data_IF_839451539821
#
_entry.id   IF_839451539821
#
_cell.length_a   1.000
_cell.length_b   1.000
_cell.length_c   1.000
_cell.angle_alpha   90.00
_cell.angle_beta   90.00
_cell.angle_gamma   90.00
#
_symmetry.space_group_name_H-M   'P 1'
#
loop_
_entity.id
_entity.type
_entity.pdbx_description
1 polymer ?
#
# COMPACT_ATOMS: atom_id res chain seq x y z
N UNK A 1 49.16 -35.65 -8.56
CA UNK A 1 48.81 -37.28 -8.55
C UNK A 1 47.44 -37.03 -9.31
N UNK A 2 47.04 -38.08 -10.44
CA UNK A 2 45.92 -39.10 -10.60
C UNK A 2 44.89 -38.46 -10.89
N UNK A 3 44.03 -38.06 -12.00
CA UNK A 3 43.36 -38.36 -12.86
C UNK A 3 42.22 -38.79 -12.37
N UNK A 4 40.56 -38.62 -12.85
CA UNK A 4 39.98 -39.27 -13.43
C UNK A 4 38.58 -39.22 -13.57
N UNK A 5 37.57 -39.05 -14.23
CA UNK A 5 36.98 -39.44 -15.43
C UNK A 5 35.09 -39.34 -15.88
N UNK A 6 35.10 -38.19 -16.89
CA UNK A 6 34.04 -38.34 -17.60
C UNK A 6 32.68 -38.63 -17.21
N UNK A 7 31.57 -37.50 -17.44
CA UNK A 7 30.05 -38.29 -17.92
C UNK A 7 29.32 -36.89 -18.51
N UNK A 8 29.55 -37.47 -20.03
CA UNK A 8 28.96 -37.00 -20.86
C UNK A 8 27.38 -36.88 -20.93
N UNK A 9 26.51 -36.10 -20.59
CA UNK A 9 25.00 -36.52 -21.22
C UNK A 9 24.67 -35.42 -22.23
N UNK A 10 25.13 -35.21 -23.09
CA UNK A 10 23.98 -34.54 -24.39
C UNK A 10 22.85 -34.68 -24.46
N UNK A 11 21.69 -34.06 -24.10
CA UNK A 11 19.89 -34.21 -24.28
C UNK A 11 20.04 -32.88 -25.24
N UNK A 12 19.76 -33.28 -26.84
CA UNK A 12 19.69 -32.61 -27.77
C UNK A 12 18.37 -32.24 -27.67
N UNK A 13 17.25 -30.93 -27.27
CA UNK A 13 15.97 -30.78 -27.71
C UNK A 13 15.61 -30.13 -29.39
N UNK A 14 15.33 -30.98 -29.96
CA UNK A 14 15.06 -30.08 -31.54
C UNK A 14 13.41 -29.90 -31.37
N UNK A 15 13.46 -28.34 -31.94
CA UNK A 15 12.26 -28.45 -32.54
C UNK A 15 11.45 -27.66 -32.11
N UNK A 16 11.35 -26.16 -32.40
CA UNK A 16 10.20 -25.40 -33.22
C UNK A 16 9.75 -24.11 -33.07
N UNK A 17 10.23 -23.90 -34.55
CA UNK A 17 10.26 -22.31 -35.01
C UNK A 17 8.99 -21.91 -35.48
N UNK A 18 8.43 -21.27 -34.49
CA UNK A 18 6.89 -20.62 -34.65
C UNK A 18 7.44 -19.16 -35.59
N UNK A 19 7.30 -19.20 -36.78
CA UNK A 19 7.43 -17.75 -37.43
C UNK A 19 6.43 -16.85 -36.91
N UNK A 20 6.82 -15.58 -36.85
CA UNK A 20 6.22 -14.16 -36.40
C UNK A 20 6.10 -13.43 -37.40
N UNK A 21 4.73 -13.46 -38.33
CA UNK A 21 4.44 -12.74 -39.75
C UNK A 21 4.60 -11.19 -38.71
N UNK A 22 5.46 -10.52 -39.55
CA UNK A 22 5.34 -9.35 -39.15
C UNK A 22 4.82 -8.53 -40.71
N UNK A 23 3.74 -8.17 -39.86
CA UNK A 23 2.72 -7.23 -40.98
C UNK A 23 2.55 -5.45 -40.50
N UNK A 24 3.64 -4.90 -41.08
CA UNK A 24 3.09 -3.35 -41.71
C UNK A 24 2.11 -2.93 -40.78
N UNK A 25 2.47 -1.44 -40.83
CA UNK A 25 1.12 -0.53 -40.76
C UNK A 25 1.08 0.39 -39.53
N UNK A 26 1.63 1.57 -40.38
CA UNK A 26 0.93 3.28 -39.63
C UNK A 26 1.57 4.02 -38.66
N UNK A 27 2.50 4.69 -38.91
CA UNK A 27 2.58 5.93 -37.96
C UNK A 27 1.14 6.46 -37.52
N UNK A 28 0.47 5.92 -36.42
CA UNK A 28 -0.50 6.97 -36.04
C UNK A 28 -0.35 7.39 -34.49
N UNK A 29 -0.12 8.40 -34.06
CA UNK A 29 -0.39 8.94 -32.98
C UNK A 29 -1.46 8.83 -32.06
N UNK A 30 -1.86 8.05 -31.16
CA UNK A 30 -2.70 8.01 -30.30
C UNK A 30 -2.97 9.66 -29.78
N UNK A 31 -3.97 10.38 -30.54
CA UNK A 31 -4.50 11.49 -29.88
C UNK A 31 -5.89 10.89 -29.09
N UNK A 32 -5.37 11.53 -27.82
CA UNK A 32 -6.75 11.22 -26.84
C UNK A 32 -7.12 10.18 -26.44
N UNK A 33 -6.69 9.51 -25.39
CA UNK A 33 -7.28 8.97 -24.79
C UNK A 33 -8.58 9.53 -23.56
N UNK A 34 -9.84 9.77 -24.37
CA UNK A 34 -10.08 10.60 -23.26
C UNK A 34 -10.62 9.10 -22.10
N UNK A 35 -10.08 9.32 -21.29
CA UNK A 35 -10.26 8.33 -19.92
C UNK A 35 -11.80 8.42 -19.46
N UNK A 36 -12.39 7.45 -19.35
CA UNK A 36 -14.02 6.91 -18.90
C UNK A 36 -13.46 7.03 -17.36
N UNK A 37 -14.27 7.89 -17.00
CA UNK A 37 -14.53 8.03 -15.59
C UNK A 37 -15.40 6.70 -14.99
N UNK A 38 -14.50 5.91 -14.55
CA UNK A 38 -14.74 4.37 -14.07
C UNK A 38 -14.96 4.87 -12.51
N UNK A 39 -15.50 4.74 -11.76
CA UNK A 39 -16.17 5.01 -10.22
C UNK A 39 -15.05 3.95 -9.97
N UNK A 40 -13.76 4.53 -9.85
CA UNK A 40 -12.48 3.31 -9.53
C UNK A 40 -12.27 3.45 -7.74
N UNK A 41 -12.13 1.81 -7.54
CA UNK A 41 -11.58 1.94 -5.87
C UNK A 41 -11.08 2.84 -5.51
N UNK A 42 -10.75 3.84 -4.45
CA UNK A 42 -9.50 4.58 -4.10
C UNK A 42 -9.19 3.62 -3.42
N UNK A 43 -7.45 3.76 -4.03
CA UNK A 43 -6.66 3.06 -3.04
C UNK A 43 -6.33 3.38 -1.77
N UNK A 44 -6.22 2.76 -0.50
CA UNK A 44 -5.86 3.31 0.95
C UNK A 44 -4.50 3.92 0.68
N UNK A 45 -3.73 5.14 1.49
CA UNK A 45 -2.54 5.56 1.93
C UNK A 45 -2.00 4.65 3.04
N UNK A 46 -1.03 3.39 2.58
CA UNK A 46 -0.74 2.47 3.36
C UNK A 46 1.15 3.40 4.06
N UNK A 47 0.69 2.98 5.61
CA UNK A 47 1.80 3.70 5.63
C UNK A 47 2.81 2.59 6.99
N UNK A 48 3.63 1.98 7.53
CA UNK A 48 3.92 1.78 8.72
C UNK A 48 4.41 2.39 9.60
N UNK A 49 3.44 2.27 10.48
CA UNK A 49 2.85 2.89 11.89
C UNK A 49 4.13 3.42 12.63
N UNK A 50 5.25 2.42 12.71
CA UNK A 50 6.51 2.52 13.77
C UNK A 50 7.13 4.29 13.64
N UNK A 51 7.29 4.01 11.96
CA UNK A 51 7.65 4.39 11.08
C UNK A 51 7.60 6.21 11.01
N UNK A 52 6.37 6.32 11.67
CA UNK A 52 5.36 7.79 11.67
C UNK A 52 5.91 8.51 12.97
N UNK A 53 6.89 8.32 13.50
CA UNK A 53 6.72 9.29 14.81
C UNK A 53 7.41 10.71 14.16
N UNK A 54 6.59 11.94 14.75
CA UNK A 54 7.13 13.24 14.61
C UNK A 54 6.67 13.33 12.53
N UNK A 55 6.44 12.51 12.59
CA UNK A 55 5.99 12.78 10.63
C UNK A 55 4.56 13.40 10.54
N UNK A 56 4.15 13.63 9.17
CA UNK A 56 3.28 14.12 8.68
C UNK A 56 2.70 13.47 7.18
N UNK A 57 1.43 12.87 8.00
CA UNK A 57 0.86 11.78 6.91
C UNK A 57 -0.37 12.23 5.98
N UNK A 58 -0.16 12.81 4.73
CA UNK A 58 -1.22 13.06 4.01
C UNK A 58 -2.19 12.44 3.72
N UNK A 59 -3.53 12.57 3.45
CA UNK A 59 -4.46 12.04 2.98
C UNK A 59 -5.31 12.89 2.36
N UNK A 60 -6.33 12.53 1.28
CA UNK A 60 -7.52 13.07 0.78
C UNK A 60 -8.80 12.73 1.65
N UNK A 61 -9.61 13.93 1.50
CA UNK A 61 -11.02 13.43 2.74
C UNK A 61 -11.59 12.32 2.49
N UNK A 62 -11.84 11.59 0.82
CA UNK A 62 -12.21 10.46 0.43
C UNK A 62 -11.36 9.55 0.37
N UNK A 63 -10.39 9.28 1.52
CA UNK A 63 -9.71 8.07 1.58
C UNK A 63 -9.07 7.94 2.80
N UNK A 64 -8.53 6.76 3.27
CA UNK A 64 -8.45 5.86 4.70
C UNK A 64 -7.09 5.87 4.40
N UNK A 65 -6.52 6.07 5.81
CA UNK A 65 -5.25 5.52 6.16
C UNK A 65 -4.85 4.29 6.81
N UNK A 66 -4.28 3.45 6.27
CA UNK A 66 -4.33 1.87 6.40
C UNK A 66 -2.91 1.97 7.55
N UNK A 67 -2.62 1.55 8.49
CA UNK A 67 -1.46 2.15 9.74
C UNK A 67 -1.25 0.31 9.82
N UNK A 68 -0.23 -0.12 8.86
CA UNK A 68 0.79 -1.34 9.72
C UNK A 68 1.42 -1.25 10.54
N UNK A 69 0.94 -2.28 11.43
CA UNK A 69 1.45 -2.80 12.32
C UNK A 69 1.67 -4.36 12.48
N UNK A 70 3.12 -4.49 13.62
CA UNK A 70 3.24 -6.32 13.82
C UNK A 70 1.97 -6.47 14.42
N UNK A 71 1.57 -6.24 15.76
CA UNK A 71 0.00 -6.67 15.99
C UNK A 71 -0.76 -5.52 15.93
N UNK A 72 -1.73 -5.52 14.89
CA UNK A 72 -2.64 -4.18 14.66
C UNK A 72 -3.88 -4.34 16.08
N UNK A 73 -3.58 -5.18 17.03
CA UNK A 73 -4.96 -5.44 18.01
C UNK A 73 -4.91 -4.52 19.51
N UNK A 74 -3.27 -4.07 19.44
CA UNK A 74 -2.88 -3.69 20.80
C UNK A 74 -2.54 -2.19 20.38
N UNK A 75 -3.36 -1.35 19.59
CA UNK A 75 -2.66 -0.17 19.26
C UNK A 75 -3.95 0.76 19.60
N UNK A 76 -4.42 1.65 19.94
CA UNK A 76 -5.24 2.41 20.70
C UNK A 76 -4.67 4.01 19.63
N UNK A 77 -5.46 5.48 19.47
CA UNK A 77 -5.59 6.19 19.38
C UNK A 77 -5.94 7.55 19.84
N UNK A 78 -5.52 8.62 20.62
CA UNK A 78 -5.95 9.79 20.96
C UNK A 78 -5.61 10.94 19.42
N UNK A 79 -6.97 11.66 19.61
CA UNK A 79 -6.62 12.47 17.96
C UNK A 79 -7.20 13.82 19.14
N UNK A 80 -6.11 14.96 18.43
CA UNK A 80 -6.36 16.23 19.31
C UNK A 80 -7.17 16.23 18.62
N UNK A 81 -8.07 16.61 17.75
CA UNK A 81 -9.47 17.14 16.69
C UNK A 81 -9.99 16.21 16.18
N UNK A 82 -10.71 15.57 17.02
CA UNK A 82 -12.15 14.78 16.77
C UNK A 82 -12.89 14.89 15.55
N UNK A 83 -12.90 16.53 15.37
CA UNK A 83 -14.11 16.72 13.68
C UNK A 83 -12.84 15.96 12.54
N UNK A 84 -11.73 16.33 12.64
CA UNK A 84 -11.14 16.03 11.53
C UNK A 84 -10.74 14.72 11.28
N UNK A 85 -10.66 13.57 11.78
CA UNK A 85 -10.46 12.04 11.78
C UNK A 85 -10.94 12.05 12.98
N UNK A 86 -11.34 10.35 12.63
CA UNK A 86 -11.32 8.81 13.69
C UNK A 86 -10.62 7.90 13.16
N UNK A 87 -10.51 7.26 14.79
CA UNK A 87 -9.24 6.49 14.57
C UNK A 87 -10.10 5.16 14.63
N UNK A 88 -10.05 4.00 13.88
CA UNK A 88 -10.43 3.33 13.44
C UNK A 88 -9.33 1.96 13.44
N UNK A 89 -10.15 0.84 14.90
CA UNK A 89 -8.96 -0.03 16.11
C UNK A 89 -9.61 -1.21 14.80
N UNK A 90 -7.53 -1.81 15.12
CA UNK A 90 -7.11 -3.37 14.04
C UNK A 90 -8.18 -4.37 14.66
N UNK A 91 -8.07 -5.19 14.24
CA UNK A 91 -8.89 -6.64 14.99
C UNK A 91 -8.89 -7.72 14.39
N UNK A 92 -9.41 -8.70 14.41
CA UNK A 92 -9.53 -10.19 13.99
C UNK A 92 -10.19 -10.45 13.70
N UNK A 93 -10.99 -11.04 12.36
CA UNK A 93 -12.73 -11.27 12.41
C UNK A 93 -12.18 -12.36 10.89
N UNK A 94 -12.86 -13.54 11.46
CA UNK A 94 -13.30 -14.44 10.96
C UNK A 94 -11.61 -15.27 10.42
N UNK A 95 -10.80 -15.24 11.25
CA UNK A 95 -9.54 -15.48 11.23
C UNK A 95 -8.57 -14.60 10.23
N UNK A 96 -8.64 -13.69 9.87
CA UNK A 96 -8.10 -12.54 9.40
C UNK A 96 -7.64 -11.88 10.31
N UNK A 97 -6.77 -10.69 10.31
CA UNK A 97 -6.07 -9.79 10.95
C UNK A 97 -6.18 -8.68 9.76
N UNK A 98 -6.80 -7.62 10.57
CA UNK A 98 -7.09 -6.21 10.16
C UNK A 98 -6.12 -5.15 10.74
N UNK A 99 -5.22 -4.42 9.83
CA UNK A 99 -5.06 -3.08 10.30
C UNK A 99 -5.74 -1.82 11.21
N UNK A 100 -5.18 -1.07 12.22
CA UNK A 100 -5.82 -0.36 12.08
C UNK A 100 -5.76 0.87 11.07
N UNK A 101 -6.87 1.99 11.24
CA UNK A 101 -6.77 3.16 10.29
C UNK A 101 -6.93 4.21 11.11
N UNK A 102 -6.81 5.30 10.30
CA UNK A 102 -7.52 6.87 10.12
C UNK A 102 -8.58 7.28 9.28
N UNK A 103 -9.81 7.39 9.45
CA UNK A 103 -10.57 7.88 8.61
C UNK A 103 -10.44 9.49 8.90
N UNK A 104 -10.78 10.03 7.72
CA UNK A 104 -10.23 11.49 7.56
C UNK A 104 -12.32 11.86 7.56
N UNK A 105 -12.57 13.28 8.49
CA UNK A 105 -13.80 13.68 8.38
C UNK A 105 -13.89 15.14 8.04
N UNK A 106 -12.95 15.98 8.11
CA UNK A 106 -12.83 17.38 7.51
C UNK A 106 -11.86 17.66 7.00
N UNK A 107 -11.29 18.27 6.19
CA UNK A 107 -10.30 18.74 5.71
C UNK A 107 -9.62 19.73 6.64
N UNK A 108 -8.28 19.75 6.88
CA UNK A 108 -8.00 20.01 8.26
C UNK A 108 -6.53 19.40 8.43
N UNK A 109 -5.91 19.37 9.58
CA UNK A 109 -4.67 19.52 10.39
C UNK A 109 -4.69 18.62 11.60
N UNK A 110 -4.66 17.18 12.09
CA UNK A 110 -4.53 17.44 13.75
C UNK A 110 -3.63 16.44 14.13
N UNK A 111 -3.35 16.29 15.52
CA UNK A 111 -2.16 15.27 16.09
C UNK A 111 -2.79 14.40 16.05
N UNK A 112 -2.16 13.46 16.09
CA UNK A 112 -2.69 11.62 16.46
C UNK A 112 -1.72 11.36 17.16
N UNK A 113 -1.88 10.84 18.46
CA UNK A 113 -0.69 10.10 19.44
C UNK A 113 -1.60 8.73 19.40
N UNK A 114 -0.63 7.96 18.77
CA UNK A 114 -0.51 5.97 19.00
C UNK A 114 -0.31 5.42 20.06
N UNK A 115 -0.80 5.18 21.06
CA UNK A 115 -0.12 4.17 21.96
C UNK A 115 0.09 2.54 22.27
N UNK A 116 0.89 1.38 22.49
CA UNK A 116 0.86 0.03 22.10
C UNK A 116 0.79 -0.11 23.37
N UNK A 117 -0.88 -1.31 24.24
CA UNK A 117 -0.74 -1.26 24.88
C UNK A 117 0.02 -2.71 25.70
N UNK A 118 0.99 -3.17 24.28
CA UNK A 118 1.89 -4.49 25.23
C UNK A 118 3.08 -3.78 25.70
N UNK A 119 3.78 -2.57 25.19
CA UNK A 119 4.79 -1.96 25.75
C UNK A 119 5.02 -0.74 25.69
N UNK A 120 3.87 -0.07 25.94
CA UNK A 120 3.71 1.39 26.15
C UNK A 120 4.61 2.70 25.67
N UNK A 121 4.86 1.75 24.00
CA UNK A 121 5.38 2.76 23.08
C UNK A 121 4.69 3.49 22.51
N UNK A 122 4.64 5.35 22.33
CA UNK A 122 3.99 5.82 21.41
C UNK A 122 4.52 6.37 20.20
N UNK A 123 3.91 6.49 19.44
CA UNK A 123 4.10 6.97 17.93
C UNK A 123 3.08 8.27 17.79
N UNK A 124 3.46 9.48 17.81
CA UNK A 124 3.05 10.71 17.28
C UNK A 124 3.06 11.61 15.73
N UNK A 125 2.15 11.75 15.32
CA UNK A 125 2.06 11.59 14.04
C UNK A 125 0.75 13.09 13.67
N UNK A 126 1.38 13.80 12.80
CA UNK A 126 0.48 14.69 12.21
C UNK A 126 -0.29 14.38 10.90
N UNK A 127 -1.77 14.01 11.30
CA UNK A 127 -2.66 13.92 10.11
C UNK A 127 -3.17 15.26 9.26
N UNK A 128 -2.68 15.26 7.97
CA UNK A 128 -3.22 16.17 7.15
C UNK A 128 -3.65 16.01 6.36
N UNK A 129 -5.27 16.32 6.31
CA UNK A 129 -6.46 16.18 5.54
C UNK A 129 -6.51 16.92 4.01
N UNK A 130 -6.57 17.27 3.20
CA UNK A 130 -6.50 17.55 2.00
C UNK A 130 -7.91 17.64 1.60
N UNK A 131 -8.33 18.92 0.36
CA UNK A 131 -9.18 18.20 -0.63
C UNK A 131 -9.03 17.62 -1.97
N UNK A 132 -9.35 16.44 -2.30
CA UNK A 132 -8.89 16.12 -3.61
C UNK A 132 -9.13 16.89 -4.67
N UNK A 133 -7.85 17.03 -4.86
CA UNK A 133 -7.51 17.75 -6.82
C UNK A 133 -8.04 17.01 -7.35
#
# INVERSE_FOLDING_TARGET
MRRATRGLTVIAIVGAVLGTSACTGGADSPSGQSSASEAGVIAPVIVQLVDQDGRTVTVGLDNVVDLVAVDPTVWSAEIEDPSIAEYVPGGSRGGASFNPGLQPLEVGSTTVTLTNSSDDSTVVLTLEVVDRS
#
